data_IF_700880974376
#
_entry.id   IF_700880974376
#
_cell.length_a   1.000
_cell.length_b   1.000
_cell.length_c   1.000
_cell.angle_alpha   90.00
_cell.angle_beta   90.00
_cell.angle_gamma   90.00
#
_symmetry.space_group_name_H-M   'P 1'
#
loop_
_entity.id
_entity.type
_entity.pdbx_description
1 polymer ?
#
# COMPACT_ATOMS: atom_id res chain seq x y z
N UNK A 1 -0.42 -2.01 -7.82
CA UNK A 1 -0.58 -3.38 -7.66
C UNK A 1 0.30 -4.03 -6.77
N UNK A 2 0.02 -4.73 -5.12
CA UNK A 2 1.05 -5.63 -4.50
C UNK A 2 -0.04 -6.88 -4.62
N UNK A 3 0.81 -8.08 -5.23
CA UNK A 3 0.29 -9.39 -5.03
C UNK A 3 -0.69 -9.62 -6.61
N UNK A 4 0.08 -8.89 -7.61
CA UNK A 4 -0.74 -9.85 -8.82
C UNK A 4 -0.06 -11.37 -8.78
N UNK A 5 -0.82 -12.18 -9.56
CA UNK A 5 -0.47 -13.32 -9.72
C UNK A 5 0.50 -13.77 -9.46
N UNK A 6 1.82 -13.67 -9.78
CA UNK A 6 3.44 -13.90 -10.13
C UNK A 6 4.52 -12.99 -8.71
N UNK A 7 3.53 -12.33 -7.68
CA UNK A 7 4.94 -11.66 -7.14
C UNK A 7 4.80 -12.58 -5.30
N UNK A 8 6.05 -12.37 -5.08
CA UNK A 8 6.44 -13.29 -4.03
C UNK A 8 6.56 -12.19 -2.58
N UNK A 9 5.63 -12.51 -1.77
CA UNK A 9 5.97 -11.82 -0.02
C UNK A 9 6.10 -12.38 0.75
N UNK A 10 7.40 -11.39 1.57
CA UNK A 10 7.58 -11.62 2.26
C UNK A 10 7.56 -10.54 3.20
N UNK A 11 6.79 -11.57 4.98
CA UNK A 11 7.37 -10.28 6.08
C UNK A 11 8.53 -10.33 6.85
N UNK A 12 9.15 -8.99 6.61
CA UNK A 12 10.68 -9.09 7.54
C UNK A 12 10.02 -8.59 8.64
N UNK A 13 9.69 -8.25 9.15
CA UNK A 13 9.40 -7.31 10.58
C UNK A 13 7.92 -7.09 10.78
N UNK A 14 7.48 -7.59 11.98
CA UNK A 14 5.90 -6.72 12.36
C UNK A 14 6.38 -6.03 13.74
N UNK A 15 5.92 -5.05 13.31
CA UNK A 15 6.02 -3.96 14.77
C UNK A 15 4.50 -3.83 15.43
N UNK A 16 3.97 -4.33 16.90
CA UNK A 16 2.81 -4.51 17.14
C UNK A 16 2.39 -3.24 18.41
N UNK A 17 1.63 -2.81 18.19
CA UNK A 17 0.76 -1.82 19.01
C UNK A 17 -0.47 -2.24 19.88
N UNK A 18 -0.71 -1.93 20.76
CA UNK A 18 -1.52 -2.65 21.78
C UNK A 18 -2.38 -1.46 22.43
N UNK A 19 -3.52 -1.09 22.40
CA UNK A 19 -4.68 -0.21 23.21
C UNK A 19 -6.24 -0.42 23.08
N UNK A 20 -6.23 0.34 24.16
CA UNK A 20 -7.94 -0.06 24.03
C UNK A 20 -8.91 1.11 24.07
N UNK A 21 -9.14 0.34 22.64
CA UNK A 21 -9.93 1.22 21.94
C UNK A 21 -11.65 1.18 21.92
N UNK A 22 -12.29 2.10 22.62
CA UNK A 22 -13.53 1.82 22.53
C UNK A 22 -14.43 0.99 23.63
N UNK A 23 -13.14 0.71 24.83
CA UNK A 23 -13.20 -0.29 25.74
C UNK A 23 -13.08 -2.16 25.33
N UNK A 24 -12.46 -2.25 24.37
CA UNK A 24 -12.10 -3.79 23.58
C UNK A 24 -10.50 -3.33 23.80
N UNK A 25 -9.51 -4.29 24.04
CA UNK A 25 -8.35 -4.76 23.88
C UNK A 25 -8.15 -4.76 22.27
N UNK A 26 -7.22 -4.11 21.69
CA UNK A 26 -7.24 -3.94 20.11
C UNK A 26 -5.82 -3.99 20.19
N UNK A 27 -5.85 -5.03 18.59
CA UNK A 27 -4.30 -4.69 18.24
C UNK A 27 -4.05 -4.58 17.19
N UNK A 28 -2.65 -3.64 16.85
CA UNK A 28 -2.80 -2.85 15.37
C UNK A 28 -1.41 -3.74 15.29
N UNK A 29 -1.02 -3.89 13.84
CA UNK A 29 0.16 -4.66 13.47
C UNK A 29 0.72 -3.80 11.99
N UNK A 30 1.66 -3.39 12.46
CA UNK A 30 2.41 -2.89 11.32
C UNK A 30 3.79 -4.17 10.52
N UNK A 31 3.50 -3.94 9.36
CA UNK A 31 4.30 -5.19 8.94
C UNK A 31 5.00 -4.63 7.91
N UNK A 32 6.44 -4.38 7.47
CA UNK A 32 7.61 -4.40 6.64
C UNK A 32 7.25 -5.51 5.74
N UNK A 33 6.97 -5.04 4.09
CA UNK A 33 6.87 -6.48 3.38
C UNK A 33 7.78 -6.66 2.32
N UNK A 34 8.39 -7.18 2.23
CA UNK A 34 9.61 -7.27 0.77
C UNK A 34 8.89 -7.91 0.16
N UNK A 35 8.63 -6.90 -1.19
CA UNK A 35 7.72 -7.89 -2.56
C UNK A 35 8.91 -8.12 -3.79
N UNK A 36 9.15 -9.60 -3.89
CA UNK A 36 10.12 -9.55 -5.01
C UNK A 36 9.30 -10.07 -6.35
N UNK A 37 9.75 -9.02 -7.08
CA UNK A 37 8.89 -9.25 -8.87
C UNK A 37 9.74 -9.77 -9.26
N UNK A 38 8.90 -9.64 -10.90
CA UNK A 38 10.18 -10.08 -11.61
C UNK A 38 9.95 -11.23 -12.21
N UNK A 39 10.45 -11.86 -13.46
CA UNK A 39 10.12 -13.17 -13.83
C UNK A 39 11.77 -13.38 -14.16
N UNK A 40 11.70 -14.72 -14.08
CA UNK A 40 13.32 -15.15 -13.86
C UNK A 40 13.69 -16.06 -15.54
N UNK A 41 14.21 -16.51 -15.78
CA UNK A 41 14.62 -17.27 -17.26
C UNK A 41 13.24 -18.36 -17.27
N UNK A 42 13.48 -19.35 -16.56
CA UNK A 42 12.36 -20.16 -16.30
C UNK A 42 10.83 -20.05 -16.76
N UNK A 43 10.73 -18.95 -15.64
CA UNK A 43 9.16 -18.49 -16.38
C UNK A 43 8.87 -18.20 -17.30
N UNK A 44 9.68 -16.69 -18.07
CA UNK A 44 9.84 -16.32 -19.49
C UNK A 44 9.34 -17.39 -20.55
N UNK A 45 10.46 -18.21 -20.39
CA UNK A 45 10.62 -19.54 -21.30
C UNK A 45 9.36 -20.33 -21.52
N UNK A 46 8.36 -20.57 -20.35
CA UNK A 46 7.31 -20.73 -20.08
C UNK A 46 6.24 -20.07 -20.99
N UNK A 47 6.40 -18.50 -21.15
CA UNK A 47 5.32 -17.57 -22.03
C UNK A 47 6.19 -17.59 -23.26
N UNK A 48 7.10 -17.74 -23.93
CA UNK A 48 7.57 -18.19 -24.95
C UNK A 48 6.99 -19.11 -25.62
N UNK A 49 6.81 -20.40 -24.98
CA UNK A 49 6.59 -21.46 -25.45
C UNK A 49 4.63 -20.91 -25.87
N UNK A 50 3.91 -20.23 -25.41
CA UNK A 50 2.60 -19.95 -25.91
C UNK A 50 2.57 -18.91 -26.95
N UNK A 51 3.88 -18.41 -27.41
CA UNK A 51 3.87 -18.05 -28.74
C UNK A 51 3.05 -17.62 -29.80
N UNK A 52 2.41 -16.28 -30.27
CA UNK A 52 1.19 -16.42 -30.99
C UNK A 52 0.97 -16.07 -32.49
N UNK A 53 2.68 -15.29 -32.16
CA UNK A 53 3.04 -14.21 -33.40
C UNK A 53 4.69 -14.64 -34.28
N UNK A 54 4.90 -14.02 -34.86
CA UNK A 54 6.46 -14.31 -35.45
C UNK A 54 7.29 -13.05 -34.76
N UNK A 55 6.41 -11.79 -34.58
CA UNK A 55 7.63 -10.45 -33.59
C UNK A 55 7.40 -10.71 -32.10
N UNK A 56 7.04 -11.83 -31.84
CA UNK A 56 6.88 -12.51 -30.35
C UNK A 56 8.87 -12.73 -30.35
N UNK A 57 9.22 -12.28 -29.36
CA UNK A 57 10.47 -12.48 -28.55
C UNK A 57 11.10 -11.55 -28.00
N UNK A 58 12.71 -11.64 -28.08
CA UNK A 58 13.23 -11.20 -26.70
C UNK A 58 14.12 -9.91 -27.75
N UNK A 59 14.33 -8.64 -26.92
CA UNK A 59 14.64 -7.26 -27.41
C UNK A 59 15.04 -6.59 -26.81
N UNK A 60 15.84 -5.77 -27.07
CA UNK A 60 16.99 -4.95 -26.25
C UNK A 60 16.72 -3.65 -26.64
N UNK A 61 16.77 -2.49 -25.46
CA UNK A 61 16.62 -1.30 -25.79
C UNK A 61 17.83 -0.96 -26.52
N UNK A 62 17.46 -0.13 -27.46
CA UNK A 62 18.49 0.90 -27.87
C UNK A 62 18.87 1.89 -27.73
N UNK A 63 20.46 1.61 -26.97
CA UNK A 63 21.30 2.45 -26.19
C UNK A 63 22.61 2.71 -26.55
N UNK A 64 22.75 3.33 -26.63
CA UNK A 64 24.66 3.73 -26.52
C UNK A 64 25.36 2.47 -26.28
N UNK A 65 26.34 2.53 -27.29
CA UNK A 65 27.46 1.22 -27.07
C UNK A 65 27.86 1.04 -25.69
N UNK A 66 27.69 2.06 -24.77
CA UNK A 66 28.88 2.19 -23.42
C UNK A 66 27.95 1.70 -22.26
N UNK A 67 26.58 1.47 -22.79
CA UNK A 67 25.20 1.58 -21.25
C UNK A 67 25.02 0.06 -21.70
N UNK A 68 24.43 -0.52 -20.27
CA UNK A 68 24.06 -1.86 -19.81
C UNK A 68 23.09 -1.94 -20.63
N UNK A 69 22.57 -2.84 -21.90
CA UNK A 69 21.48 -3.32 -22.34
C UNK A 69 20.18 -4.03 -21.77
N UNK A 70 19.14 -3.34 -21.46
CA UNK A 70 18.03 -3.52 -20.98
C UNK A 70 16.75 -4.44 -22.11
N UNK A 71 16.55 -5.64 -21.47
CA UNK A 71 16.49 -6.33 -22.07
C UNK A 71 14.89 -6.87 -21.61
N UNK A 72 13.85 -7.25 -22.39
CA UNK A 72 12.43 -7.48 -22.41
C UNK A 72 12.41 -7.94 -23.04
N UNK A 73 10.76 -8.95 -22.86
CA UNK A 73 9.84 -10.03 -23.92
C UNK A 73 9.00 -9.48 -24.49
N UNK A 74 8.89 -9.37 -25.29
CA UNK A 74 7.45 -8.95 -26.25
C UNK A 74 6.63 -9.85 -26.55
N UNK A 75 4.78 -10.26 -26.11
CA UNK A 75 4.42 -10.54 -27.18
C UNK A 75 2.96 -10.13 -27.54
N UNK A 76 2.91 -10.54 -28.54
CA UNK A 76 1.85 -9.33 -29.02
C UNK A 76 0.30 -10.24 -28.72
N UNK A 77 -0.40 -9.32 -28.57
CA UNK A 77 -1.95 -9.96 -28.81
C UNK A 77 -2.89 -10.42 -29.80
N UNK A 78 -2.53 -10.16 -31.01
CA UNK A 78 -3.04 -10.43 -32.29
C UNK A 78 -2.41 -10.75 -33.50
N UNK A 79 -2.37 -12.43 -33.41
CA UNK A 79 -2.09 -12.88 -34.55
C UNK A 79 -1.27 -12.43 -35.62
N UNK A 80 -2.62 -11.66 -36.29
CA UNK A 80 -2.25 -10.70 -37.76
C UNK A 80 -2.07 -8.95 -37.05
N UNK A 81 -0.66 -8.74 -37.44
CA UNK A 81 -0.27 -7.50 -36.62
C UNK A 81 -0.02 -6.24 -37.81
N UNK A 82 -1.17 -5.48 -37.34
CA UNK A 82 -1.48 -4.18 -37.88
C UNK A 82 -0.34 -2.78 -37.22
N UNK A 83 -0.61 -1.81 -37.91
CA UNK A 83 0.17 -0.91 -37.47
C UNK A 83 -0.18 -0.63 -35.29
N UNK A 84 -1.53 -0.82 -35.69
CA UNK A 84 -2.37 -0.52 -34.58
C UNK A 84 -2.21 -1.75 -32.96
N UNK A 85 -1.65 -2.54 -33.46
CA UNK A 85 -0.91 -3.75 -32.86
C UNK A 85 -0.44 -3.75 -31.37
N UNK A 86 -0.65 -4.31 -30.64
CA UNK A 86 -0.25 -4.06 -29.36
C UNK A 86 0.27 -5.05 -28.64
N UNK A 87 1.46 -4.76 -27.77
CA UNK A 87 2.20 -5.97 -27.11
C UNK A 87 2.50 -5.64 -25.94
N UNK A 88 2.02 -7.07 -24.98
CA UNK A 88 2.56 -7.43 -23.42
C UNK A 88 3.88 -7.59 -23.28
N UNK A 89 4.79 -6.14 -22.57
CA UNK A 89 5.93 -6.53 -21.95
C UNK A 89 6.29 -7.31 -20.70
N UNK A 90 7.10 -8.30 -21.03
CA UNK A 90 7.84 -8.96 -19.67
C UNK A 90 9.02 -8.13 -19.21
N UNK A 91 9.76 -8.35 -18.20
CA UNK A 91 10.54 -7.80 -17.67
C UNK A 91 11.03 -8.95 -16.84
N UNK A 92 12.57 -8.82 -16.81
CA UNK A 92 12.96 -9.37 -16.05
C UNK A 92 13.05 -8.65 -14.37
N UNK A 93 12.82 -7.78 -14.14
CA UNK A 93 13.06 -6.96 -12.68
C UNK A 93 11.55 -6.85 -12.58
N UNK A 94 10.62 -6.31 -13.34
CA UNK A 94 8.94 -6.20 -12.70
C UNK A 94 8.25 -7.15 -12.87
N UNK A 95 8.29 -8.06 -14.05
CA UNK A 95 7.20 -9.02 -14.83
C UNK A 95 6.51 -8.17 -16.09
N UNK A 96 5.14 -9.21 -15.55
CA UNK A 96 4.47 -8.71 -16.72
C UNK A 96 3.85 -7.40 -16.36
N UNK A 97 4.19 -6.27 -17.48
CA UNK A 97 3.63 -4.92 -17.76
C UNK A 97 2.21 -4.90 -18.18
N UNK A 98 1.59 -4.57 -17.17
CA UNK A 98 -0.20 -4.24 -17.09
C UNK A 98 -0.74 -2.81 -18.45
N UNK A 99 0.29 -2.29 -18.83
CA UNK A 99 0.15 -1.32 -19.85
C UNK A 99 1.04 -2.04 -20.82
N UNK A 100 -0.19 -2.65 -21.34
CA UNK A 100 0.17 -2.97 -23.48
C UNK A 100 0.76 -1.36 -23.70
N UNK A 101 1.70 -1.77 -24.90
CA UNK A 101 2.73 -1.27 -25.25
C UNK A 101 2.16 -0.81 -26.99
N UNK A 102 2.39 0.28 -28.38
CA UNK A 102 1.77 0.14 -29.22
C UNK A 102 3.28 -0.19 -29.74
N UNK A 103 2.65 -1.23 -31.10
CA UNK A 103 3.92 -1.56 -31.98
C UNK A 103 5.08 0.00 -32.24
N UNK A 104 4.58 0.85 -32.92
CA UNK A 104 5.18 1.84 -33.23
C UNK A 104 6.72 2.11 -32.47
N UNK A 105 6.11 2.17 -30.68
CA UNK A 105 7.16 3.05 -30.02
C UNK A 105 7.51 1.38 -29.79
N UNK A 106 7.45 0.21 -29.27
CA UNK A 106 8.44 -0.81 -29.64
C UNK A 106 9.39 -0.72 -30.82
N UNK A 107 8.99 -0.79 -32.17
CA UNK A 107 9.96 -1.05 -33.46
C UNK A 107 10.85 0.08 -33.10
N UNK A 108 10.62 1.66 -32.60
CA UNK A 108 11.34 2.88 -32.67
C UNK A 108 12.35 2.47 -31.31
N UNK A 109 11.79 2.16 -30.00
CA UNK A 109 13.00 1.96 -29.18
C UNK A 109 13.60 0.64 -28.99
N UNK A 110 13.24 -0.63 -29.26
CA UNK A 110 13.78 -1.75 -29.10
C UNK A 110 14.36 -2.18 -30.66
N UNK A 111 15.34 -3.39 -30.56
CA UNK A 111 15.91 -4.31 -31.35
C UNK A 111 15.84 -5.86 -30.51
N UNK A 112 15.10 -7.28 -31.80
CA UNK A 112 14.69 -8.44 -31.63
C UNK A 112 16.48 -8.66 -31.62
N UNK A 113 16.51 -9.83 -30.73
CA UNK A 113 17.92 -11.00 -30.82
C UNK A 113 17.63 -11.52 -29.94
N UNK A 114 18.53 -12.84 -31.10
CA UNK A 114 18.62 -14.10 -30.33
C UNK A 114 18.52 -14.64 -29.08
N UNK A 115 17.55 -15.77 -29.15
CA UNK A 115 17.45 -16.13 -28.10
C UNK A 115 18.03 -16.95 -26.49
N UNK A 116 19.73 -17.12 -27.56
CA UNK A 116 21.29 -17.55 -26.89
C UNK A 116 21.63 -16.11 -26.05
N UNK A 117 21.82 -15.31 -26.70
CA UNK A 117 21.74 -14.16 -26.31
C UNK A 117 21.11 -13.31 -25.11
N UNK A 118 19.86 -13.85 -25.56
CA UNK A 118 18.78 -13.30 -24.61
C UNK A 118 18.77 -13.78 -23.11
N UNK A 119 19.22 -15.35 -23.25
CA UNK A 119 19.50 -16.07 -21.60
C UNK A 119 20.24 -14.97 -20.67
N UNK A 120 21.07 -14.78 -21.22
CA UNK A 120 22.81 -14.32 -20.56
C UNK A 120 22.27 -12.86 -20.42
N UNK A 121 21.35 -11.49 -20.89
CA UNK A 121 21.04 -10.84 -20.86
C UNK A 121 20.20 -10.79 -19.80
N UNK A 122 18.84 -12.11 -19.80
CA UNK A 122 18.03 -12.23 -19.16
C UNK A 122 18.54 -12.09 -17.76
N UNK A 123 19.31 -13.44 -17.48
CA UNK A 123 19.63 -13.35 -16.01
C UNK A 123 20.58 -12.32 -15.81
N UNK A 124 21.09 -11.95 -15.94
CA UNK A 124 22.33 -11.20 -15.77
C UNK A 124 21.38 -9.46 -15.00
N UNK A 125 20.25 -9.30 -15.95
CA UNK A 125 19.51 -8.21 -15.76
C UNK A 125 18.99 -8.23 -14.14
N UNK A 126 18.24 -9.78 -14.30
CA UNK A 126 17.38 -10.50 -13.11
C UNK A 126 18.09 -10.45 -12.16
N UNK A 127 19.67 -10.76 -12.21
CA UNK A 127 20.35 -10.35 -11.07
C UNK A 127 20.70 -9.56 -10.17
N UNK A 128 21.41 -8.57 -11.43
CA UNK A 128 21.19 -7.23 -10.91
C UNK A 128 20.29 -6.66 -10.41
N UNK A 129 18.85 -6.59 -10.52
CA UNK A 129 17.93 -5.70 -10.63
C UNK A 129 17.46 -6.35 -7.99
N UNK A 130 17.92 -7.11 -8.09
CA UNK A 130 18.08 -7.72 -6.90
C UNK A 130 18.16 -6.67 -5.99
N UNK A 131 19.46 -6.07 -6.21
CA UNK A 131 20.21 -5.28 -5.45
C UNK A 131 20.35 -3.49 -5.97
N UNK A 132 20.44 -3.60 -7.51
CA UNK A 132 20.41 -2.45 -8.15
C UNK A 132 19.29 -1.79 -8.93
N UNK A 133 19.23 -0.53 -8.78
CA UNK A 133 17.98 0.58 -9.10
C UNK A 133 18.62 0.36 -11.30
N UNK A 134 17.25 0.28 -11.83
CA UNK A 134 18.02 0.38 -13.26
C UNK A 134 18.71 1.67 -13.36
N UNK A 135 19.02 2.89 -12.79
CA UNK A 135 19.56 4.09 -13.46
C UNK A 135 21.31 3.46 -13.11
N UNK A 136 21.52 2.81 -11.95
CA UNK A 136 22.98 2.14 -11.71
C UNK A 136 23.27 1.50 -12.54
N UNK A 137 22.48 0.38 -12.78
CA UNK A 137 22.40 -0.57 -14.18
C UNK A 137 23.01 0.18 -14.99
N UNK A 138 22.11 0.52 -16.07
CA UNK A 138 22.16 1.20 -16.98
C UNK A 138 23.17 2.06 -17.13
N UNK A 139 23.40 3.08 -16.43
CA UNK A 139 24.32 4.28 -16.41
C UNK A 139 25.68 3.96 -15.59
N UNK A 140 25.56 2.89 -15.02
CA UNK A 140 26.64 3.15 -13.64
C UNK A 140 26.64 3.97 -12.54
N UNK A 141 25.67 4.79 -12.68
CA UNK A 141 25.28 5.90 -11.28
C UNK A 141 23.92 6.08 -11.12
N UNK A 142 23.31 6.49 -10.22
CA UNK A 142 21.92 7.13 -9.69
C UNK A 142 22.13 8.35 -9.07
N UNK A 143 21.83 9.06 -8.95
CA UNK A 143 21.24 10.65 -8.58
C UNK A 143 20.78 10.61 -7.13
N UNK A 144 20.02 9.76 -6.74
CA UNK A 144 19.44 9.81 -5.66
C UNK A 144 20.24 9.04 -5.02
N UNK A 145 20.95 7.53 -5.34
CA UNK A 145 22.66 7.15 -4.91
C UNK A 145 23.50 8.11 -3.99
N UNK A 146 23.69 9.28 -4.97
CA UNK A 146 25.30 9.62 -5.08
C UNK A 146 24.04 11.29 -4.14
N UNK A 147 23.22 11.35 -3.79
CA UNK A 147 22.74 12.37 -2.61
C UNK A 147 22.57 11.12 -1.37
N UNK A 148 23.00 10.11 -0.75
CA UNK A 148 22.95 9.48 -0.20
C UNK A 148 21.68 8.61 0.15
N UNK A 149 20.26 9.12 -0.57
CA UNK A 149 18.63 8.75 -0.19
C UNK A 149 19.08 7.54 -1.45
N UNK A 150 18.07 6.24 -0.11
CA UNK A 150 17.52 5.15 -1.18
C UNK A 150 17.06 5.43 -2.58
N UNK A 151 17.16 4.32 -3.75
CA UNK A 151 16.31 4.15 -5.05
C UNK A 151 16.20 2.87 -4.74
N UNK A 152 14.82 2.56 -5.22
CA UNK A 152 14.17 1.23 -5.55
C UNK A 152 13.40 0.96 -7.33
N UNK A 153 14.15 2.51 -7.62
CA UNK A 153 13.46 2.65 -9.00
C UNK A 153 13.68 1.26 -9.86
N UNK A 154 12.66 0.46 -10.58
CA UNK A 154 13.33 -1.07 -11.24
C UNK A 154 14.43 -1.66 -10.41
N UNK A 155 14.16 -1.74 -9.74
CA UNK A 155 14.55 -3.02 -8.45
C UNK A 155 13.63 -3.96 -8.16
N UNK A 156 13.78 -5.68 -8.26
CA UNK A 156 13.30 -6.12 -8.22
C UNK A 156 12.32 -6.41 -6.87
N UNK A 157 12.93 -6.10 -6.04
CA UNK A 157 12.76 -6.14 -4.43
C UNK A 157 12.41 -4.82 -4.00
N UNK A 158 10.87 -4.74 -3.75
CA UNK A 158 10.40 -3.64 -2.87
C UNK A 158 10.03 -3.66 -1.19
N UNK A 159 10.09 -2.60 -0.48
CA UNK A 159 9.35 -2.87 0.95
C UNK A 159 8.26 -1.73 0.90
N UNK A 160 7.24 -2.36 1.27
CA UNK A 160 5.90 -2.07 1.80
C UNK A 160 5.60 -2.16 3.10
N UNK A 161 4.93 -1.54 3.08
CA UNK A 161 4.63 -0.95 4.98
C UNK A 161 3.37 -0.45 4.80
N UNK A 162 3.09 -2.33 5.42
CA UNK A 162 0.93 -2.50 5.78
C UNK A 162 0.74 -2.11 7.08
N UNK A 163 -0.32 -1.37 7.26
CA UNK A 163 -0.79 -1.56 8.96
C UNK A 163 -2.07 -2.00 8.50
N UNK A 164 -2.43 -3.43 9.67
CA UNK A 164 -3.10 -4.30 9.76
C UNK A 164 -3.92 -4.25 11.25
N UNK A 165 -5.04 -5.08 11.10
CA UNK A 165 -5.75 -5.48 12.37
C UNK A 165 -6.87 -4.69 12.62
N UNK A 166 -7.11 -3.73 13.90
CA UNK A 166 -7.87 -2.77 14.06
C UNK A 166 -7.63 -1.51 13.57
N UNK A 167 -7.23 -1.59 11.94
CA UNK A 167 -7.08 -0.10 11.60
C UNK A 167 -7.85 0.85 11.74
N UNK A 168 -9.33 0.80 11.52
CA UNK A 168 -10.29 1.86 11.95
C UNK A 168 -10.36 2.58 13.59
N UNK A 169 -9.56 2.13 14.46
CA UNK A 169 -9.66 2.47 15.57
C UNK A 169 -8.17 3.44 15.80
N UNK A 170 -7.42 3.43 15.00
CA UNK A 170 -6.21 4.13 14.73
C UNK A 170 -6.16 5.32 13.81
N UNK A 171 -7.79 5.37 13.01
CA UNK A 171 -7.81 5.49 11.65
C UNK A 171 -7.59 7.60 12.11
N UNK A 172 -7.98 8.17 12.92
CA UNK A 172 -7.55 9.65 13.35
C UNK A 172 -5.88 9.79 13.35
N UNK A 173 -5.33 8.57 13.69
CA UNK A 173 -4.03 8.99 13.83
C UNK A 173 -3.37 8.59 12.71
N UNK A 174 -3.66 7.95 11.57
CA UNK A 174 -3.04 7.77 10.44
C UNK A 174 -3.27 8.95 9.42
N UNK A 175 -4.86 9.62 9.40
CA UNK A 175 -5.23 10.83 8.93
C UNK A 175 -4.38 11.77 9.71
N UNK A 176 -3.95 12.31 11.08
CA UNK A 176 -3.12 13.31 11.28
C UNK A 176 -1.65 13.18 11.13
N UNK A 177 -0.95 11.81 10.65
CA UNK A 177 0.10 11.55 10.37
C UNK A 177 0.63 12.00 8.83
N UNK A 178 -0.51 11.54 7.86
CA UNK A 178 -0.71 11.83 6.47
C UNK A 178 -0.75 13.25 6.54
N UNK A 179 -1.33 14.29 7.15
CA UNK A 179 -2.13 15.82 7.42
C UNK A 179 -0.35 15.98 7.48
N UNK A 180 -0.02 15.93 8.79
CA UNK A 180 1.23 16.16 9.53
C UNK A 180 2.46 16.12 8.26
N UNK A 181 2.51 15.36 7.32
CA UNK A 181 3.62 15.14 6.12
C UNK A 181 3.38 16.19 4.92
N UNK A 182 2.13 16.83 4.78
CA UNK A 182 1.31 16.74 3.65
C UNK A 182 1.02 15.88 2.62
N UNK A 183 0.95 14.30 2.84
CA UNK A 183 0.37 13.91 1.94
C UNK A 183 -0.31 13.76 1.68
N UNK A 184 -1.33 14.05 0.72
CA UNK A 184 -2.67 13.85 -0.33
C UNK A 184 -2.95 12.98 -0.73
N UNK A 185 -2.38 11.99 -1.07
CA UNK A 185 -2.77 10.37 -1.56
C UNK A 185 -3.58 9.38 -0.63
N UNK A 186 -4.69 9.10 -1.25
CA UNK A 186 -5.57 8.10 -0.95
C UNK A 186 -4.81 7.03 -0.37
N UNK A 187 -5.26 6.80 1.04
CA UNK A 187 -4.91 5.93 1.03
C UNK A 187 -5.45 4.03 0.30
N UNK A 188 -4.71 2.91 0.26
CA UNK A 188 -4.72 2.24 -0.73
C UNK A 188 -4.76 1.25 0.54
N UNK A 189 -6.41 0.44 0.16
CA UNK A 189 -6.28 -1.59 1.27
C UNK A 189 -5.60 -2.06 0.08
N UNK A 190 -5.35 -2.99 0.56
CA UNK A 190 -4.46 -3.77 0.00
C UNK A 190 -4.69 -5.75 1.20
N UNK A 191 -4.87 -6.51 0.10
CA UNK A 191 -5.04 -7.72 0.73
C UNK A 191 -3.90 -8.87 0.07
N UNK A 192 -3.13 -9.79 0.80
CA UNK A 192 -2.17 -9.87 -0.05
C UNK A 192 -1.70 -11.39 0.86
N UNK A 193 -1.03 -12.50 0.54
CA UNK A 193 -0.89 -14.13 1.08
C UNK A 193 0.25 -13.92 0.67
N UNK A 194 1.11 -14.12 2.11
CA UNK A 194 2.12 -14.60 2.08
C UNK A 194 2.87 -15.50 1.25
N UNK A 195 4.70 -15.79 1.19
CA UNK A 195 5.04 -17.31 0.98
C UNK A 195 4.68 -17.85 1.98
N UNK A 196 4.86 -17.62 3.52
CA UNK A 196 4.07 -18.52 4.42
C UNK A 196 2.95 -19.00 4.37
N UNK A 197 2.28 -18.48 3.50
CA UNK A 197 0.21 -18.83 3.37
C UNK A 197 -0.33 -17.98 4.37
N UNK A 198 0.52 -16.83 5.22
CA UNK A 198 -0.29 -15.72 5.91
C UNK A 198 -1.16 -14.84 5.08
N UNK A 199 -2.63 -15.28 5.35
CA UNK A 199 -3.45 -14.06 4.81
C UNK A 199 -3.66 -12.37 5.81
N UNK A 200 -2.92 -11.15 5.04
CA UNK A 200 -2.87 -10.14 5.50
C UNK A 200 -4.00 -9.35 4.64
N UNK A 201 -4.92 -8.82 5.36
CA UNK A 201 -5.66 -7.05 4.72
C UNK A 201 -5.39 -5.90 5.69
N UNK A 202 -4.79 -4.74 5.16
CA UNK A 202 -4.69 -3.84 5.57
C UNK A 202 -4.37 -2.34 5.04
N UNK A 203 -3.66 -1.59 5.42
CA UNK A 203 -3.40 -0.38 4.54
C UNK A 203 -2.15 -0.12 4.03
N UNK A 204 -1.69 0.36 3.07
CA UNK A 204 -0.29 0.66 2.51
C UNK A 204 -0.23 1.84 2.99
N UNK A 205 1.50 1.95 3.99
CA UNK A 205 1.53 3.36 4.51
C UNK A 205 2.56 3.87 3.78
N UNK A 206 3.21 5.01 3.55
CA UNK A 206 3.74 5.39 2.61
C UNK A 206 5.36 5.69 3.39
N UNK A 207 6.38 5.40 3.01
CA UNK A 207 7.42 5.44 3.43
C UNK A 207 7.87 7.08 4.26
N UNK A 208 7.56 8.10 3.65
CA UNK A 208 7.63 9.38 4.20
C UNK A 208 6.84 9.65 5.94
N UNK A 209 5.85 9.21 5.79
CA UNK A 209 4.89 9.18 6.88
C UNK A 209 5.05 8.04 7.63
N UNK A 210 5.77 6.97 7.36
CA UNK A 210 6.14 5.52 8.40
C UNK A 210 6.48 6.11 10.46
N UNK A 211 7.70 6.79 10.12
CA UNK A 211 8.46 7.11 11.22
C UNK A 211 7.38 8.31 12.06
N UNK A 212 6.70 8.69 11.35
CA UNK A 212 5.73 9.71 12.62
C UNK A 212 4.78 9.14 12.28
N UNK A 213 4.10 8.31 11.92
CA UNK A 213 2.78 7.35 12.55
C UNK A 213 3.56 6.19 13.14
N UNK A 214 4.63 5.87 13.40
CA UNK A 214 5.30 5.13 14.54
C UNK A 214 4.71 5.49 15.17
N UNK A 215 5.99 6.71 15.76
CA UNK A 215 5.74 7.08 16.79
C UNK A 215 4.69 7.62 17.44
N UNK A 216 3.62 8.42 16.39
CA UNK A 216 2.18 8.50 17.14
C UNK A 216 1.68 7.08 17.42
N UNK A 217 1.46 6.14 17.07
CA UNK A 217 0.92 4.71 17.52
C UNK A 217 1.80 4.20 19.00
N UNK A 218 3.33 4.51 18.94
CA UNK A 218 3.39 4.40 20.46
C UNK A 218 3.47 4.95 21.62
N UNK A 219 2.81 6.05 21.12
CA UNK A 219 2.53 7.38 22.53
C UNK A 219 1.25 7.08 22.95
N UNK A 220 0.30 6.38 21.90
CA UNK A 220 -1.04 6.29 22.21
C UNK A 220 -0.97 4.72 22.46
N UNK A 221 -0.34 3.88 22.06
CA UNK A 221 -0.20 2.38 23.04
C UNK A 221 0.06 2.88 24.56
N UNK A 222 1.21 3.64 24.81
CA UNK A 222 1.65 3.95 26.11
C UNK A 222 0.18 4.49 26.61
N UNK A 223 -0.10 5.30 26.44
CA UNK A 223 -1.33 6.12 26.98
C UNK A 223 -2.27 5.58 27.72
N UNK A 224 -3.00 4.30 26.27
CA UNK A 224 -4.08 3.86 26.82
C UNK A 224 -3.67 2.71 27.72
N UNK A 225 -2.59 2.03 27.77
CA UNK A 225 -2.13 1.40 29.01
C UNK A 225 -1.86 1.86 30.18
N UNK A 226 -1.42 2.74 30.31
CA UNK A 226 -1.62 3.87 31.67
C UNK A 226 -2.96 4.09 32.24
N UNK A 227 -3.69 4.69 31.40
CA UNK A 227 -5.33 4.84 31.39
C UNK A 227 -6.24 3.38 31.73
N UNK A 228 -6.13 2.39 31.40
CA UNK A 228 -6.03 1.40 31.93
C UNK A 228 -5.84 0.68 33.24
N UNK A 229 -4.71 0.70 33.54
CA UNK A 229 -4.48 0.36 34.69
C UNK A 229 -4.70 1.51 35.70
N UNK A 230 -4.70 2.99 35.47
CA UNK A 230 -5.44 3.65 36.40
C UNK A 230 -6.92 3.54 36.59
N UNK A 231 -7.81 2.56 35.77
CA UNK A 231 -8.85 2.37 35.75
C UNK A 231 -9.53 1.36 36.57
N UNK A 232 -8.00 0.40 36.66
CA UNK A 232 -8.08 -0.96 37.68
C UNK A 232 -7.86 -0.79 38.60
N UNK A 233 -7.07 0.23 39.13
CA UNK A 233 -6.84 0.72 40.35
C UNK A 233 -7.73 1.79 41.02
N UNK A 234 -8.61 2.44 40.62
CA UNK A 234 -10.09 2.87 40.44
C UNK A 234 -10.77 1.74 41.09
N UNK A 235 -11.11 0.46 40.35
CA UNK A 235 -11.56 -0.52 40.50
C UNK A 235 -11.95 -1.02 41.91
N UNK A 236 -10.48 -1.07 41.98
CA UNK A 236 -9.91 -1.80 42.96
C UNK A 236 -10.42 -1.09 44.63
N UNK A 237 -9.91 0.17 44.19
CA UNK A 237 -10.44 1.31 45.64
C UNK A 237 -11.50 0.86 45.92
N UNK A 238 -12.69 1.22 44.80
CA UNK A 238 -14.24 1.14 45.18
C UNK A 238 -14.91 0.34 45.84
N UNK A 239 -14.29 -0.77 45.32
CA UNK A 239 -14.49 -2.42 46.26
C UNK A 239 -14.10 -2.58 47.06
N UNK A 240 -13.36 -1.77 48.31
CA UNK A 240 -12.74 -1.84 49.55
C UNK A 240 -13.76 -0.82 50.16
N UNK A 241 -14.21 0.03 49.54
CA UNK A 241 -15.53 0.60 50.88
C UNK A 241 -17.17 0.46 49.98
N UNK A 242 -17.20 -0.88 51.29
CA UNK A 242 -18.48 -1.16 51.39
C UNK A 242 -18.69 -1.25 52.86
N UNK A 243 -19.48 -0.13 53.88
CA UNK A 243 -19.75 -0.49 54.79
C UNK A 243 -20.78 -1.46 55.71
N UNK A 244 -20.18 -2.10 56.84
CA UNK A 244 -21.26 -3.11 57.27
C UNK A 244 -21.83 -2.03 58.06
N UNK A 245 -23.00 -1.72 57.56
CA UNK A 245 -24.55 -1.41 58.75
C UNK A 245 -25.28 -1.80 59.13
N UNK A 246 -25.68 -2.88 60.30
CA UNK A 246 -27.26 -3.30 60.90
C UNK A 246 -28.51 -2.79 60.11
N UNK A 247 -29.42 -3.84 59.50
CA UNK A 247 -30.34 -3.56 59.40
C UNK A 247 -31.29 -3.44 60.77
N UNK A 248 -32.02 -2.44 61.50
CA UNK A 248 -33.03 -2.48 62.36
C UNK A 248 -34.33 -2.13 61.32
N UNK A 249 -35.48 -2.79 61.49
CA UNK A 249 -37.13 -2.81 60.56
C UNK A 249 -37.39 -0.93 61.55
N UNK A 250 -38.37 -0.55 60.46
CA UNK A 250 -39.37 -0.58 60.39
C UNK A 250 -40.15 0.22 59.50
N UNK A 251 -40.95 0.33 59.00
CA UNK A 251 -42.71 1.01 58.28
C UNK A 251 -43.77 1.70 59.09
N UNK A 252 -44.17 2.67 59.03
CA UNK A 252 -45.22 2.49 57.79
C UNK A 252 -45.88 3.70 57.30
N UNK A 253 -46.51 3.80 55.94
CA UNK A 253 -47.59 4.21 55.92
C UNK A 253 -48.28 5.35 55.18
N UNK A 254 -48.64 6.25 54.14
CA UNK A 254 -49.38 6.81 53.47
C UNK A 254 -49.49 8.02 53.89
N UNK A 255 -49.64 8.97 53.19
CA UNK A 255 -50.46 9.70 52.29
C UNK A 255 -50.68 10.73 51.30
N UNK A 256 -52.07 10.58 50.61
CA UNK A 256 -52.17 11.38 49.38
C UNK A 256 -52.24 12.55 49.30
N UNK A 257 -51.83 13.32 48.13
CA UNK A 257 -53.32 14.25 47.04
C UNK A 257 -52.61 15.60 46.16
N UNK A 258 -52.37 14.82 45.08
CA UNK A 258 -53.18 16.32 44.19
C UNK A 258 -52.77 17.47 43.99
N UNK A 259 -52.22 17.72 42.19
CA UNK A 259 -53.09 19.03 41.80
C UNK A 259 -51.66 20.26 42.05
N UNK A 260 -51.13 20.92 41.06
CA UNK A 260 -52.35 21.70 39.76
C UNK A 260 -50.88 22.00 38.47
N UNK A 261 -51.73 21.87 37.10
CA UNK A 261 -51.31 22.61 36.75
C UNK A 261 -50.07 23.95 36.20
N UNK A 262 -48.86 24.25 34.98
CA UNK A 262 -49.11 25.48 34.95
C UNK A 262 -48.75 25.00 33.43
N UNK A 263 -48.92 26.32 32.47
CA UNK A 263 -49.21 26.02 31.27
C UNK A 263 -47.86 26.72 29.95
N UNK A 264 -47.93 26.76 29.17
CA UNK A 264 -46.90 27.18 27.84
C UNK A 264 -45.59 27.87 27.93
N UNK A 265 -44.72 27.91 27.27
CA UNK A 265 -44.63 28.25 25.87
C UNK A 265 -43.57 28.20 25.06
N UNK A 266 -42.61 27.13 24.16
CA UNK A 266 -42.66 27.38 22.46
C UNK A 266 -41.94 28.32 22.44
N UNK A 267 -40.96 27.88 21.34
CA UNK A 267 -40.46 28.92 20.45
C UNK A 267 -39.30 27.70 19.80
N UNK A 268 -39.30 26.50 19.41
CA UNK A 268 -39.23 26.44 17.62
C UNK A 268 -38.13 26.68 16.70
N UNK A 269 -37.47 25.26 16.45
CA UNK A 269 -36.58 24.94 15.37
C UNK A 269 -37.14 25.27 14.38
N UNK A 270 -36.30 25.69 13.51
CA UNK A 270 -36.56 25.93 11.67
C UNK A 270 -35.15 24.85 11.13
N UNK A 271 -35.83 24.30 10.23
CA UNK A 271 -35.72 23.09 9.78
C UNK A 271 -35.02 24.05 8.22
N UNK A 272 -33.79 23.28 7.61
CA UNK A 272 -33.41 23.59 6.27
C UNK A 272 -32.70 22.11 5.43
N UNK A 273 -33.86 21.70 4.42
CA UNK A 273 -32.92 20.39 3.94
C UNK A 273 -32.57 21.30 2.91
N UNK A 274 -31.52 20.88 2.06
CA UNK A 274 -31.32 20.87 0.56
C UNK A 274 -30.52 19.47 -0.60
N UNK A 275 -31.08 18.64 0.15
CA UNK A 275 -30.83 17.98 -1.37
C UNK A 275 -29.23 17.29 -2.00
N UNK A 276 -29.30 16.18 -2.44
CA UNK A 276 -28.63 15.52 -3.93
C UNK A 276 -28.86 15.71 -5.21
N UNK A 277 -27.33 15.71 -5.66
CA UNK A 277 -27.23 15.09 -6.96
C UNK A 277 -26.75 15.97 -7.65
N UNK A 278 -25.31 15.33 -8.63
CA UNK A 278 -25.10 13.74 -8.97
C UNK A 278 -23.78 14.73 -10.21
N UNK A 279 -22.78 13.37 -10.54
CA UNK A 279 -22.09 13.22 -11.42
C UNK A 279 -21.92 14.36 -12.06
N UNK A 280 -20.10 14.00 -13.24
CA UNK A 280 -19.52 12.79 -12.94
C UNK A 280 -18.10 13.69 -13.76
N UNK A 281 -17.17 12.26 -13.71
CA UNK A 281 -15.91 12.18 -14.75
C UNK A 281 -14.88 13.31 -14.48
N UNK A 282 -13.53 13.05 -15.43
CA UNK A 282 -12.83 12.44 -14.93
C UNK A 282 -11.46 12.72 -15.96
N UNK A 283 -10.01 12.55 -15.52
CA UNK A 283 -9.12 12.00 -16.09
C UNK A 283 -8.05 13.20 -16.97
N UNK A 284 -7.33 13.66 -15.73
CA UNK A 284 -5.64 13.81 -16.93
C UNK A 284 -4.62 13.63 -16.10
N UNK A 285 -3.77 12.52 -16.10
CA UNK A 285 -2.39 12.52 -15.81
C UNK A 285 -1.75 11.22 -16.25
N UNK A 286 -1.00 12.54 -18.19
CA UNK A 286 -0.57 11.55 -18.82
C UNK A 286 0.93 11.97 -18.39
N UNK A 287 1.82 10.80 -18.18
CA UNK A 287 3.01 10.64 -17.86
C UNK A 287 4.09 10.93 -19.80
N UNK A 288 4.17 13.11 -19.77
CA UNK A 288 5.02 13.04 -21.14
C UNK A 288 6.24 13.11 -21.02
N UNK A 289 6.96 12.28 -21.26
CA UNK A 289 8.97 12.46 -21.23
C UNK A 289 8.92 13.32 -22.63
N UNK A 290 9.21 14.56 -22.28
CA UNK A 290 9.62 15.09 -23.44
C UNK A 290 10.88 15.35 -23.49
N UNK A 291 11.78 15.02 -24.28
CA UNK A 291 13.27 15.63 -24.86
C UNK A 291 13.45 17.34 -24.45
N UNK A 292 14.29 17.38 -23.65
CA UNK A 292 15.01 18.80 -23.75
C UNK A 292 16.71 18.60 -23.62
N UNK A 293 16.74 18.99 -25.36
CA UNK A 293 18.05 19.78 -25.75
C UNK A 293 18.64 20.57 -25.08
N UNK A 294 19.85 21.28 -25.12
CA UNK A 294 20.59 22.57 -25.04
C UNK A 294 21.06 23.12 -24.00
N UNK A 295 22.59 23.02 -24.18
CA UNK A 295 23.75 23.60 -23.35
C UNK A 295 24.32 23.26 -22.17
#
# INVERSE_FOLDING_TARGET
DIGSDSDKVDIIKTKVFSGVYSGSQTKIYLHELHVQRGMNWKIVCGVCKESISDLDGFYILKSDINTKKIIIYAKFVDKNISNDSKCIIYRPNTGKCNKKMKLDAMKRNYVKIDNEKAKTYWEWFYEASSIQCIHKFRKGACRQLKMGMKCENGMRFRTYNVLSGSVLSVWKTIEKSLFRMNYDAKIQIVRLVTTSDKRVVGCLIPNSVLNVLETMLEEESKSTKILALQREIKSEEKTQIVPKSSRDEESPLKINKNKKKFMRSSSEASDCESDENSESDDDSDILSISSMNDE
#
